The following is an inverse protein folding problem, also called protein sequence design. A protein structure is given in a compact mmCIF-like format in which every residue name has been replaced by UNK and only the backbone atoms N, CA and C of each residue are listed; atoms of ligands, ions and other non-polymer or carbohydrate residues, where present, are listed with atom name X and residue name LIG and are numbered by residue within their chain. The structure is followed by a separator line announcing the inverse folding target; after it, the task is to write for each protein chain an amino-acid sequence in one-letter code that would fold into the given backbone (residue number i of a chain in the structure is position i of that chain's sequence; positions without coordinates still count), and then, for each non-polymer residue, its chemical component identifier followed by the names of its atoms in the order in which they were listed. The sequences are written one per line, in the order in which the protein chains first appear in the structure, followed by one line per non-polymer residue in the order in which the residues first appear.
data_IF_091349509541
#
_entry.id   IF_091349509541
#
_cell.length_a   1.000
_cell.length_b   1.000
_cell.length_c   1.000
_cell.angle_alpha   90.00
_cell.angle_beta   90.00
_cell.angle_gamma   90.00
#
_symmetry.space_group_name_H-M   'P 1'
#
loop_
_entity.id
_entity.type
_entity.pdbx_description
1 polymer ?
#
# COMPACT_ATOMS: atom_id res chain seq x y z
N UNK A 1 6.80 7.82 15.90
CA UNK A 1 7.54 6.09 15.82
C UNK A 1 8.19 6.52 14.31
N UNK A 2 9.28 5.70 14.52
CA UNK A 2 10.21 5.41 13.66
C UNK A 2 10.03 4.26 12.17
N UNK A 3 10.11 5.02 11.27
CA UNK A 3 9.80 4.52 10.12
C UNK A 3 11.10 3.91 9.01
N UNK A 4 11.94 3.58 9.79
CA UNK A 4 13.22 3.38 8.84
C UNK A 4 13.40 1.56 9.18
N UNK A 5 13.23 0.94 7.93
CA UNK A 5 13.00 -0.52 7.39
C UNK A 5 11.28 -0.90 7.62
N UNK A 6 10.37 -0.34 8.03
CA UNK A 6 9.34 -0.23 8.16
C UNK A 6 8.41 -0.28 6.76
N UNK A 7 7.06 -0.89 6.59
CA UNK A 7 6.18 -1.30 5.80
C UNK A 7 4.91 -0.03 5.80
N UNK A 8 4.71 0.49 5.20
CA UNK A 8 3.34 1.95 4.92
C UNK A 8 2.57 0.79 4.27
N UNK A 9 1.60 1.40 5.06
CA UNK A 9 0.02 0.62 4.31
C UNK A 9 -1.15 1.31 3.80
N UNK A 10 -1.60 1.78 2.38
CA UNK A 10 -2.44 2.52 2.00
C UNK A 10 -3.57 2.21 2.80
N UNK A 11 -4.49 2.21 3.58
CA UNK A 11 -5.90 2.15 4.04
C UNK A 11 -5.81 2.83 4.37
N UNK A 12 -7.52 2.89 4.41
CA UNK A 12 -8.39 3.88 5.56
C UNK A 12 -9.26 3.13 6.41
N UNK A 13 -8.63 2.66 7.31
CA UNK A 13 -9.28 1.73 8.49
C UNK A 13 -10.13 2.07 8.67
N UNK A 14 -10.95 1.55 9.60
CA UNK A 14 -12.39 1.50 10.33
C UNK A 14 -11.73 1.06 11.73
N UNK A 15 -11.87 1.93 12.68
CA UNK A 15 -11.46 1.80 13.99
C UNK A 15 -12.47 1.78 14.82
N UNK A 16 -12.21 1.47 15.94
CA UNK A 16 -13.04 0.80 17.05
C UNK A 16 -12.32 1.56 18.63
N UNK A 17 -12.69 2.30 19.16
CA UNK A 17 -11.77 2.73 20.35
C UNK A 17 -12.15 1.33 21.34
N UNK A 18 -11.89 0.73 22.10
CA UNK A 18 -12.10 -0.15 23.58
C UNK A 18 -11.52 0.73 24.78
N UNK A 19 -11.99 0.19 25.65
CA UNK A 19 -11.78 0.63 27.11
C UNK A 19 -9.73 0.50 27.38
N UNK A 20 -9.14 0.01 26.51
CA UNK A 20 -7.47 -0.29 26.71
C UNK A 20 -7.31 -0.01 25.02
N UNK A 21 -7.33 1.14 24.67
CA UNK A 21 -6.78 1.37 23.43
C UNK A 21 -7.53 1.38 21.83
N UNK A 22 -7.27 0.42 20.84
CA UNK A 22 -8.06 0.55 19.65
C UNK A 22 -8.00 -0.82 18.84
N UNK A 23 -9.10 -1.06 18.43
CA UNK A 23 -8.87 -1.93 17.59
C UNK A 23 -9.45 -1.85 15.80
N UNK A 24 -9.08 -2.69 15.03
CA UNK A 24 -8.99 -2.44 13.57
C UNK A 24 -10.18 -3.23 13.13
N UNK A 25 -11.07 -2.60 12.95
CA UNK A 25 -12.71 -3.46 12.89
C UNK A 25 -12.49 -3.98 11.28
N UNK A 26 -12.11 -3.14 10.09
CA UNK A 26 -11.65 -3.37 8.80
C UNK A 26 -10.84 -2.22 8.10
N UNK A 27 -10.27 -3.02 7.59
CA UNK A 27 -8.52 -2.32 6.85
C UNK A 27 -8.66 -2.90 5.44
N UNK A 28 -9.31 -2.61 4.14
CA UNK A 28 -8.83 -2.96 3.46
C UNK A 28 -7.64 -1.61 2.49
N UNK A 29 -7.17 -2.20 1.85
CA UNK A 29 -6.08 -1.46 1.04
C UNK A 29 -7.02 -0.27 -0.41
N UNK A 30 -6.70 0.90 0.12
CA UNK A 30 -6.82 1.72 -1.37
C UNK A 30 -5.83 2.14 -2.12
N UNK A 31 -6.52 2.45 -3.23
CA UNK A 31 -5.45 3.04 -4.80
C UNK A 31 -4.54 3.75 -4.44
N UNK A 32 -3.75 2.99 -4.85
CA UNK A 32 -1.69 3.61 -4.19
C UNK A 32 -1.53 4.93 -5.19
N UNK A 33 -2.23 4.82 -6.52
CA UNK A 33 -1.84 5.61 -7.27
C UNK A 33 -2.37 7.46 -7.14
N UNK A 34 -3.15 7.40 -5.87
CA UNK A 34 -3.75 8.63 -5.38
C UNK A 34 -2.41 9.57 -4.71
N UNK A 35 -1.55 8.91 -4.32
CA UNK A 35 -0.65 9.16 -3.65
C UNK A 35 1.08 9.28 -4.30
N UNK A 36 0.70 8.88 -5.34
CA UNK A 36 1.95 8.67 -6.21
C UNK A 36 3.04 9.96 -6.19
N UNK A 37 2.53 11.21 -6.11
CA UNK A 37 3.19 12.16 -6.38
C UNK A 37 4.08 12.63 -4.99
N UNK A 38 3.95 11.96 -3.90
CA UNK A 38 4.88 12.07 -2.76
C UNK A 38 5.16 10.52 -2.62
N UNK A 39 4.74 9.64 -3.11
CA UNK A 39 5.72 7.95 -2.31
C UNK A 39 7.24 7.92 -2.65
N UNK A 40 7.77 8.33 -3.77
CA UNK A 40 9.10 8.61 -4.42
C UNK A 40 9.40 8.87 -3.34
N UNK A 41 9.40 10.67 -2.73
CA UNK A 41 9.96 11.39 -1.30
C UNK A 41 9.91 10.76 -0.49
N UNK A 42 8.57 9.89 0.07
CA UNK A 42 8.68 9.30 1.58
C UNK A 42 9.42 7.78 1.10
N UNK A 43 9.28 7.39 0.48
CA UNK A 43 10.44 6.21 0.76
C UNK A 43 11.73 6.34 1.19
N UNK A 44 12.18 7.35 0.03
CA UNK A 44 13.56 8.06 0.28
C UNK A 44 14.08 8.88 1.91
N UNK A 45 12.88 9.38 2.31
CA UNK A 45 13.17 10.23 3.44
C UNK A 45 13.03 9.25 4.67
N UNK A 46 12.19 8.49 4.78
CA UNK A 46 11.63 7.63 5.85
C UNK A 46 12.32 6.49 5.62
N UNK A 47 12.91 6.26 4.44
CA UNK A 47 13.84 4.76 4.54
C UNK A 47 12.98 3.63 4.55
N UNK A 48 11.87 3.38 3.87
CA UNK A 48 10.76 2.56 3.85
C UNK A 48 11.08 1.61 3.02
N UNK A 49 10.93 0.01 3.84
CA UNK A 49 11.43 -0.94 2.63
C UNK A 49 10.17 -2.02 2.23
N UNK A 50 8.83 -1.71 2.59
CA UNK A 50 7.47 -2.18 2.06
C UNK A 50 6.85 -0.53 1.29
N UNK A 51 5.80 -0.71 0.39
CA UNK A 51 4.60 0.00 0.74
C UNK A 51 3.66 -1.32 0.20
N UNK A 52 2.36 -1.30 0.95
CA UNK A 52 1.40 -2.11 0.96
C UNK A 52 0.04 -1.42 0.12
N UNK A 53 -0.68 -1.54 -1.20
CA UNK A 53 -1.87 -0.87 -1.11
C UNK A 53 -2.18 -1.74 -2.36
N UNK A 54 -2.75 -1.42 -3.28
CA UNK A 54 -3.74 -1.88 -4.26
C UNK A 54 -3.52 -0.78 -5.51
N UNK A 55 -3.64 -1.20 -6.54
CA UNK A 55 -3.43 -0.35 -8.26
C UNK A 55 -1.80 -0.27 -8.61
N UNK A 56 -1.20 -0.92 -7.86
CA UNK A 56 0.24 -0.42 -8.31
C UNK A 56 0.51 1.13 -8.44
N UNK A 57 2.10 1.21 -8.99
CA UNK A 57 1.97 3.35 -8.51
C UNK A 57 3.52 3.37 -10.02
N UNK A 58 3.35 4.44 -9.84
CA UNK A 58 4.10 5.13 -11.12
C UNK A 58 5.88 5.03 -10.81
N UNK A 59 6.47 5.66 -11.98
CA UNK A 59 7.46 5.23 -12.29
C UNK A 59 8.83 6.24 -11.48
N UNK A 60 8.09 6.65 -10.71
CA UNK A 60 9.12 7.03 -10.26
C UNK A 60 9.20 6.38 -8.56
N UNK A 61 7.86 6.40 -8.20
CA UNK A 61 7.98 5.32 -7.39
C UNK A 61 8.96 4.11 -7.51
N UNK A 62 8.61 3.63 -8.52
CA UNK A 62 9.58 2.30 -8.91
C UNK A 62 11.03 2.31 -8.89
N UNK A 63 11.35 3.89 -9.46
CA UNK A 63 13.06 3.71 -9.19
C UNK A 63 13.48 4.18 -7.81
N UNK A 64 12.22 4.76 -6.92
CA UNK A 64 12.77 4.72 -5.56
C UNK A 64 12.41 3.23 -4.98
N UNK A 65 11.67 2.10 -5.25
CA UNK A 65 12.05 0.76 -4.97
C UNK A 65 13.17 0.47 -5.01
N UNK A 66 13.69 0.55 -6.27
CA UNK A 66 15.07 0.15 -7.00
C UNK A 66 16.29 0.69 -6.27
N UNK A 67 15.98 2.11 -5.86
CA UNK A 67 17.43 3.01 -5.10
C UNK A 67 17.05 2.55 -3.75
N UNK A 68 16.33 2.05 -3.44
CA UNK A 68 16.18 2.15 -1.68
C UNK A 68 16.09 0.77 -1.13
N UNK A 69 16.10 -0.33 -2.10
CA UNK A 69 15.72 -1.65 -2.27
C UNK A 69 14.34 -1.93 -1.70
N UNK A 70 13.56 -1.04 -1.53
CA UNK A 70 11.99 -1.50 -1.26
C UNK A 70 11.11 -1.69 -2.63
N UNK A 71 9.89 -2.74 -1.97
CA UNK A 71 9.03 -3.17 -2.73
C UNK A 71 7.87 -2.96 -2.60
N UNK A 72 7.00 -2.96 -3.84
CA UNK A 72 5.69 -2.71 -3.62
C UNK A 72 4.69 -3.96 -3.35
N UNK A 73 3.88 -3.76 -2.56
CA UNK A 73 2.53 -5.30 -2.54
C UNK A 73 1.48 -5.03 -2.15
N UNK A 74 0.91 -5.64 -3.63
CA UNK A 74 -0.68 -5.67 -3.58
C UNK A 74 -1.34 -6.56 -2.83
N UNK A 75 -2.23 -6.27 -1.81
CA UNK A 75 -2.95 -7.05 -0.86
C UNK A 75 -4.70 -7.07 -1.72
N UNK A 76 -5.20 -7.98 -1.15
CA UNK A 76 -6.33 -8.17 -1.25
C UNK A 76 -7.66 -7.04 -1.31
N UNK A 77 -8.21 -6.74 -2.67
CA UNK A 77 -8.89 -5.88 -2.40
C UNK A 77 -10.70 -6.42 -2.18
N UNK A 78 -11.25 -6.03 -1.49
CA UNK A 78 -12.98 -6.07 -1.03
C UNK A 78 -12.65 -7.26 0.11
N UNK A 79 -11.81 -7.48 1.08
CA UNK A 79 -11.47 -8.44 1.83
C UNK A 79 -11.68 -7.48 3.15
N UNK A 80 -11.59 -6.61 4.01
CA UNK A 80 -11.05 -5.31 4.34
C UNK A 80 -11.50 -6.06 5.50
N UNK A 81 -12.92 -6.82 6.44
CA UNK A 81 -12.64 -7.56 7.67
C UNK A 81 -11.75 -8.11 7.73
N UNK A 82 -11.33 -8.92 6.29
CA UNK A 82 -10.56 -10.41 6.58
C UNK A 82 -9.07 -9.68 6.72
N UNK A 83 -8.52 -8.61 6.00
CA UNK A 83 -7.26 -8.25 6.50
C UNK A 83 -7.14 -7.85 7.99
N UNK A 84 -8.63 -7.20 8.04
CA UNK A 84 -8.07 -6.63 9.55
C UNK A 84 -7.83 -7.94 10.75
N UNK A 85 -8.74 -8.88 10.65
CA UNK A 85 -8.47 -10.29 11.51
C UNK A 85 -6.88 -10.71 11.59
N UNK A 86 -6.08 -10.13 10.64
CA UNK A 86 -4.30 -10.60 10.88
C UNK A 86 -3.24 -9.00 11.37
N UNK A 87 -4.57 -8.21 11.74
CA UNK A 87 -3.89 -7.41 12.63
C UNK A 87 -3.88 -7.63 14.44
N UNK A 88 -2.88 -7.97 14.68
CA UNK A 88 -2.74 -8.72 16.42
C UNK A 88 -3.14 -7.54 16.99
N UNK A 89 -2.93 -6.26 16.71
CA UNK A 89 -2.57 -5.31 17.96
C UNK A 89 -2.27 -3.19 17.06
N UNK A 90 -3.52 -2.94 17.34
CA UNK A 90 -3.45 -1.41 17.16
C UNK A 90 -2.46 -0.96 18.31
N UNK A 91 -1.31 -0.45 17.96
CA UNK A 91 0.13 -0.19 18.86
C UNK A 91 0.13 1.55 19.44
N UNK A 92 -0.54 1.96 18.58
CA UNK A 92 -0.94 3.43 18.84
C UNK A 92 -1.32 4.09 17.57
N UNK A 93 -1.42 5.90 17.90
CA UNK A 93 -2.21 6.39 16.79
C UNK A 93 -1.89 7.75 17.16
N UNK A 94 -2.19 8.34 15.59
CA UNK A 94 -1.14 9.81 15.72
C UNK A 94 -2.25 10.99 15.24
N UNK A 95 -2.21 11.92 14.89
CA UNK A 95 -3.24 13.15 14.11
C UNK A 95 -4.93 12.80 14.18
N UNK A 96 -5.37 11.66 15.13
CA UNK A 96 -6.17 11.69 15.05
C UNK A 96 -8.18 12.66 15.16
N UNK A 97 -7.47 14.09 15.77
CA UNK A 97 -8.01 14.93 16.00
C UNK A 97 -8.21 15.91 14.60
N UNK A 98 -7.26 15.45 14.03
CA UNK A 98 -6.54 16.57 12.65
C UNK A 98 -7.14 16.09 11.84
N UNK A 99 -7.10 14.71 11.36
CA UNK A 99 -7.14 14.25 10.09
C UNK A 99 -8.09 12.80 10.15
N UNK A 100 -8.93 12.52 11.42
CA UNK A 100 -10.21 11.76 11.69
C UNK A 100 -9.35 10.45 11.40
N UNK A 101 -10.15 9.56 11.83
CA UNK A 101 -9.94 7.99 12.05
C UNK A 101 -8.70 7.47 10.95
N UNK A 102 -9.60 7.72 9.71
CA UNK A 102 -9.42 7.17 8.45
C UNK A 102 -7.69 7.55 7.63
N UNK A 103 -7.54 8.43 8.25
CA UNK A 103 -6.42 9.21 7.26
C UNK A 103 -5.20 9.87 8.59
N UNK A 104 -5.69 10.01 9.79
CA UNK A 104 -4.58 9.57 10.79
C UNK A 104 -3.77 8.40 10.71
N UNK A 105 -2.34 8.29 11.24
CA UNK A 105 -1.81 7.51 10.97
C UNK A 105 -1.66 6.36 12.32
N UNK A 106 -1.42 4.77 12.23
CA UNK A 106 -1.99 4.19 12.88
C UNK A 106 -0.81 3.05 12.76
N UNK A 107 0.29 2.56 13.63
CA UNK A 107 1.07 1.89 13.94
C UNK A 107 0.46 0.42 14.57
N UNK A 108 0.60 -0.87 13.07
CA UNK A 108 0.29 -1.76 13.80
C UNK A 108 0.77 -2.99 13.67
N UNK A 109 0.22 -4.33 14.31
CA UNK A 109 1.27 -5.57 14.14
C UNK A 109 0.71 -6.45 13.56
N UNK A 110 1.28 -7.11 12.55
CA UNK A 110 0.22 -8.04 11.38
C UNK A 110 1.25 -9.03 11.35
N UNK A 111 0.14 -9.97 11.42
CA UNK A 111 0.67 -11.86 11.56
C UNK A 111 0.06 -12.55 10.25
N UNK A 112 0.90 -13.32 9.52
CA UNK A 112 0.30 -13.89 8.10
C UNK A 112 -1.03 -12.64 7.38
N UNK A 113 0.19 -11.84 6.95
CA UNK A 113 -0.55 -10.53 6.18
C UNK A 113 -0.77 -11.18 5.00
N UNK A 114 -1.70 -11.12 4.02
CA UNK A 114 -1.64 -11.61 2.85
C UNK A 114 -1.13 -10.51 1.84
N UNK A 115 0.19 -10.67 1.12
CA UNK A 115 0.35 -9.58 -0.30
C UNK A 115 0.84 -10.72 -0.95
N UNK A 116 1.16 -9.65 -2.53
CA UNK A 116 1.76 -10.08 -3.40
C UNK A 116 3.14 -8.80 -4.39
N UNK A 117 4.18 -9.33 -4.16
CA UNK A 117 5.16 -8.51 -4.62
C UNK A 117 4.72 -8.07 -6.04
N UNK A 118 4.62 -7.12 -6.24
CA UNK A 118 3.91 -6.52 -7.97
C UNK A 118 4.99 -5.41 -8.50
N UNK A 119 5.47 -4.49 -7.58
CA UNK A 119 6.44 -4.31 -8.45
C UNK A 119 8.04 -4.15 -7.45
N UNK A 120 9.31 -4.65 -8.03
CA UNK A 120 10.09 -4.61 -7.06
C UNK A 120 11.63 -3.91 -6.64
N UNK A 121 12.91 -4.34 -5.90
CA UNK A 121 13.80 -3.84 -6.33
C UNK A 121 15.00 -3.80 -6.72
N UNK A 122 14.34 -4.40 -8.69
CA UNK A 122 15.38 -4.53 -9.70
C UNK A 122 14.75 -3.39 -10.55
N UNK A 123 13.32 -3.31 -10.47
CA UNK A 123 12.50 -2.44 -11.48
C UNK A 123 12.01 -3.05 -12.53
N UNK A 124 11.45 -4.02 -11.52
CA UNK A 124 10.21 -4.83 -12.64
C UNK A 124 8.90 -4.33 -11.88
N UNK A 125 7.93 -3.94 -12.79
CA UNK A 125 6.17 -3.78 -12.60
C UNK A 125 5.59 -4.73 -13.41
N UNK A 126 5.16 -5.51 -12.81
CA UNK A 126 3.59 -5.83 -13.28
C UNK A 126 2.60 -5.20 -13.66
N UNK A 127 2.48 -3.85 -13.23
CA UNK A 127 1.15 -3.39 -13.70
C UNK A 127 1.75 -2.84 -14.98
N UNK A 128 2.65 -2.23 -15.30
CA UNK A 128 3.68 -1.92 -16.53
C UNK A 128 3.62 -3.08 -17.65
N UNK A 129 4.00 -3.96 -17.35
CA UNK A 129 3.88 -5.32 -18.70
C UNK A 129 2.56 -5.54 -18.82
N UNK A 130 1.78 -5.40 -17.69
CA UNK A 130 0.66 -5.74 -18.24
C UNK A 130 -0.49 -4.80 -18.82
N UNK A 131 -0.33 -3.17 -18.66
CA UNK A 131 -0.44 -2.55 -19.18
C UNK A 131 -0.06 -2.25 -20.98
N UNK A 132 1.44 -2.77 -21.35
CA UNK A 132 1.55 -3.26 -22.21
C UNK A 132 1.04 -4.16 -23.27
N UNK A 133 1.32 -5.25 -22.44
CA UNK A 133 0.19 -6.26 -23.20
C UNK A 133 -1.21 -6.20 -23.68
N UNK A 134 -2.37 -5.43 -22.95
CA UNK A 134 -3.35 -5.08 -23.09
C UNK A 134 -3.62 -3.90 -23.76
N UNK A 135 -3.02 -2.94 -23.96
CA UNK A 135 -2.60 -1.92 -24.92
C UNK A 135 -2.55 -2.40 -26.46
N UNK A 136 -1.35 -3.43 -26.85
CA UNK A 136 -1.30 -3.92 -27.83
C UNK A 136 -2.13 -4.76 -27.94
N UNK A 137 -2.41 -6.23 -27.41
CA UNK A 137 -3.76 -6.77 -27.79
C UNK A 137 -4.89 -5.55 -28.56
N UNK A 138 -5.25 -4.60 -27.79
CA UNK A 138 -6.63 -3.78 -27.98
C UNK A 138 -5.93 -2.99 -29.17
N UNK A 139 -4.94 -2.62 -29.41
CA UNK A 139 -4.63 -2.28 -31.00
C UNK A 139 -5.02 -3.12 -32.27
N UNK A 140 -4.45 -4.35 -31.74
CA UNK A 140 -4.57 -5.86 -32.78
C UNK A 140 -6.49 -5.44 -32.85
N UNK A 141 -6.90 -5.46 -32.11
CA UNK A 141 -8.49 -6.00 -31.99
C UNK A 141 -9.15 -4.73 -32.57
N UNK A 142 -8.91 -3.34 -32.56
CA UNK A 142 -9.15 -2.06 -33.56
C UNK A 142 -9.21 -2.20 -34.72
N UNK A 143 -7.77 -2.91 -35.40
CA UNK A 143 -7.13 -2.92 -36.60
C UNK A 143 -8.19 -3.81 -37.35
N UNK A 144 -9.41 -4.99 -36.43
CA UNK A 144 -9.91 -6.05 -37.20
C UNK A 144 -11.08 -5.62 -37.67
N UNK A 145 -11.59 -4.32 -37.46
CA UNK A 145 -12.98 -3.89 -37.72
C UNK A 145 -13.08 -3.17 -38.54
#
# INVERSE_FOLDING_TARGET
FELKGAVLYHCGPIIKKEEQGYRLVAGGPTTSQRVEMYEWWVIKEYGLKGIIGKGGMGKKTLQALREEGCVYLHTISGAAVYLADRIKRVVDGWKIEEFGEPEAMWLIEVEDFPAIVTMDAHGNSLHESITEKSTRVYRELLQKQ
#
